data_IF_006204434522
#
_entry.id   IF_006204434522
#
_cell.length_a   1.000
_cell.length_b   1.000
_cell.length_c   1.000
_cell.angle_alpha   90.00
_cell.angle_beta   90.00
_cell.angle_gamma   90.00
#
_symmetry.space_group_name_H-M   'P 1'
#
loop_
_entity.id
_entity.type
_entity.pdbx_description
1 polymer ?
#
# COMPACT_ATOMS: atom_id res chain seq x y z
N UNK A 1 3.27 10.33 -20.36
CA UNK A 1 3.05 10.91 -18.87
C UNK A 1 3.01 9.60 -18.21
N UNK A 2 3.87 9.73 -17.23
CA UNK A 2 3.63 8.20 -16.10
C UNK A 2 2.57 8.36 -15.15
N UNK A 3 1.85 6.59 -15.20
CA UNK A 3 0.55 6.84 -14.97
C UNK A 3 1.12 5.56 -13.34
N UNK A 4 0.32 5.90 -12.37
CA UNK A 4 0.47 5.02 -11.24
C UNK A 4 -1.18 4.02 -11.03
N UNK A 5 -1.17 3.03 -10.92
CA UNK A 5 -2.26 1.54 -11.21
C UNK A 5 -1.51 0.84 -10.13
N UNK A 6 -3.08 0.80 -8.54
CA UNK A 6 -2.72 -0.37 -7.70
C UNK A 6 -3.39 -1.42 -8.12
N UNK A 7 -2.40 -2.56 -7.83
CA UNK A 7 -2.13 -3.77 -8.28
C UNK A 7 -2.75 -4.57 -7.46
N UNK A 8 -2.94 -4.71 -5.82
CA UNK A 8 -3.34 -5.09 -4.85
C UNK A 8 -3.40 -4.05 -4.22
N UNK A 9 -4.69 -4.98 -2.32
CA UNK A 9 -3.93 -3.80 -1.56
C UNK A 9 -5.00 -4.20 -0.87
N UNK A 10 -4.58 -4.35 0.63
CA UNK A 10 -5.05 -4.66 1.93
C UNK A 10 -5.04 -3.35 3.03
N UNK A 11 -6.38 -2.96 3.76
CA UNK A 11 -6.23 -2.00 4.91
C UNK A 11 -6.99 -2.66 5.99
N UNK A 12 -6.59 -2.12 7.30
CA UNK A 12 -7.05 -2.15 8.16
C UNK A 12 -7.24 -0.73 8.46
N UNK A 13 -8.76 -0.28 9.01
CA UNK A 13 -9.07 1.11 8.75
C UNK A 13 -8.57 1.64 10.59
N UNK A 14 -7.54 2.51 10.92
CA UNK A 14 -8.10 3.02 12.62
C UNK A 14 -9.16 2.78 13.50
N UNK A 15 -8.97 1.95 14.77
CA UNK A 15 -10.06 1.38 15.55
C UNK A 15 -9.86 2.08 17.14
N UNK A 16 -10.99 1.76 17.86
CA UNK A 16 -10.51 1.65 19.10
C UNK A 16 -9.06 1.77 19.99
N UNK A 17 -8.75 3.37 19.02
CA UNK A 17 -7.38 3.60 19.69
C UNK A 17 -6.59 3.31 19.42
N UNK A 18 -6.25 2.76 18.30
CA UNK A 18 -5.23 1.63 17.72
C UNK A 18 -5.23 2.32 16.67
N UNK A 19 -4.15 2.44 15.69
CA UNK A 19 -3.77 2.95 14.53
C UNK A 19 -3.94 1.78 13.53
N UNK A 20 -4.30 2.20 12.46
CA UNK A 20 -4.90 0.99 11.22
C UNK A 20 -3.32 0.81 10.36
N UNK A 21 -3.39 -0.23 9.57
CA UNK A 21 -2.46 -0.25 8.75
C UNK A 21 -2.71 -0.44 7.31
N UNK A 22 -2.09 -0.47 6.22
CA UNK A 22 -2.32 -1.24 5.05
C UNK A 22 -0.94 -1.68 4.34
N UNK A 23 -0.71 -2.50 2.97
CA UNK A 23 -0.09 -2.78 2.30
C UNK A 23 -0.75 -2.87 1.15
N UNK A 24 -0.08 -2.31 -0.35
CA UNK A 24 -0.50 -2.19 -1.77
C UNK A 24 0.67 -2.43 -2.17
N UNK A 25 0.53 -2.56 -2.95
CA UNK A 25 1.28 -3.27 -5.00
C UNK A 25 0.62 -1.78 -5.61
N UNK A 26 1.47 -1.19 -5.98
CA UNK A 26 1.27 0.06 -7.34
C UNK A 26 2.38 -0.27 -8.15
N UNK A 27 1.98 -0.48 -9.67
CA UNK A 27 2.78 -0.04 -10.91
C UNK A 27 2.78 1.54 -11.43
N UNK A 28 3.98 1.92 -11.62
CA UNK A 28 4.11 3.78 -12.06
C UNK A 28 4.77 3.04 -13.86
N UNK A 29 3.79 3.10 -14.45
CA UNK A 29 3.64 3.22 -16.44
C UNK A 29 4.74 4.25 -17.23
N UNK A 30 5.23 4.13 -17.75
CA UNK A 30 5.70 5.29 -18.94
C UNK A 30 6.91 6.14 -17.84
N UNK A 31 7.14 7.48 -18.78
CA UNK A 31 8.19 7.82 -19.02
C UNK A 31 9.84 6.83 -19.50
N UNK A 32 10.87 8.02 -18.99
CA UNK A 32 11.90 7.35 -19.57
C UNK A 32 12.82 5.94 -19.33
N UNK A 33 11.77 5.43 -17.83
CA UNK A 33 12.90 4.77 -16.51
C UNK A 33 12.05 3.24 -16.54
N UNK A 34 10.89 3.21 -17.75
CA UNK A 34 10.11 2.27 -18.03
C UNK A 34 8.97 2.02 -16.96
N UNK A 35 9.01 0.55 -16.45
CA UNK A 35 7.30 0.49 -15.48
C UNK A 35 8.32 0.00 -14.11
N UNK A 36 8.14 0.48 -12.71
CA UNK A 36 8.70 0.40 -11.95
C UNK A 36 7.32 -0.15 -10.82
N UNK A 37 7.84 -0.57 -9.83
CA UNK A 37 7.06 -1.32 -8.88
C UNK A 37 6.97 -1.25 -7.66
N UNK A 38 5.90 -0.43 -7.11
CA UNK A 38 6.22 -0.34 -5.45
C UNK A 38 5.20 -1.20 -4.52
N UNK A 39 6.01 -1.43 -3.10
CA UNK A 39 5.56 -1.86 -2.23
C UNK A 39 5.19 -0.35 -1.06
N UNK A 40 3.84 -0.66 -0.55
CA UNK A 40 3.20 0.64 0.07
C UNK A 40 2.65 -0.27 1.11
N UNK A 41 3.56 -0.11 2.54
CA UNK A 41 3.26 -0.89 3.96
C UNK A 41 3.88 -0.09 5.02
N UNK A 42 2.84 -0.73 6.34
CA UNK A 42 2.48 0.24 7.63
C UNK A 42 1.91 0.55 7.90
N UNK A 43 1.69 1.87 8.88
CA UNK A 43 0.20 2.51 9.24
C UNK A 43 -0.30 3.64 8.63
N UNK A 44 -1.31 2.88 8.49
CA UNK A 44 -2.07 3.46 7.27
C UNK A 44 -2.07 5.56 7.69
N UNK A 45 -1.63 5.91 8.66
CA UNK A 45 -1.38 7.71 8.70
C UNK A 45 -0.26 8.08 7.83
N UNK A 46 0.75 7.09 7.91
CA UNK A 46 2.34 7.31 7.35
C UNK A 46 2.72 6.29 6.90
N UNK A 47 2.55 5.48 5.38
CA UNK A 47 2.84 4.82 5.25
C UNK A 47 4.09 4.74 4.62
N UNK A 48 4.77 3.60 4.71
CA UNK A 48 6.46 3.61 3.68
C UNK A 48 5.76 3.69 2.18
N UNK A 49 7.21 4.12 1.52
CA UNK A 49 7.04 3.41 0.13
C UNK A 49 8.70 2.96 -0.09
N UNK A 50 8.51 1.94 -0.89
CA UNK A 50 9.82 1.19 -0.94
C UNK A 50 9.58 0.93 -2.72
N UNK A 51 10.42 1.57 -3.84
CA UNK A 51 10.43 0.55 -5.05
C UNK A 51 10.97 -0.83 -4.67
N UNK A 52 10.33 -2.19 -5.59
CA UNK A 52 10.70 -3.10 -5.41
C UNK A 52 11.78 -3.35 -6.85
N UNK A 53 12.31 -4.19 -6.97
CA UNK A 53 13.59 -4.47 -7.53
C UNK A 53 12.57 -5.01 -9.39
N UNK A 54 12.89 -4.35 -10.31
CA UNK A 54 12.12 -4.71 -12.03
C UNK A 54 12.17 -5.79 -12.65
N UNK A 55 12.59 -7.37 -11.59
CA UNK A 55 12.17 -8.47 -11.96
C UNK A 55 11.09 -9.49 -10.82
N UNK A 56 10.50 -8.05 -10.14
CA UNK A 56 9.91 -8.98 -8.72
C UNK A 56 8.37 -9.21 -9.72
N UNK A 57 8.05 -10.45 -9.43
CA UNK A 57 7.19 -11.17 -9.89
C UNK A 57 5.63 -11.20 -8.59
N UNK A 58 4.99 -10.37 -9.28
CA UNK A 58 3.58 -10.19 -7.93
C UNK A 58 2.66 -11.60 -7.96
N UNK A 59 2.59 -12.66 -7.09
CA UNK A 59 1.60 -13.50 -7.06
C UNK A 59 0.43 -12.97 -6.15
N UNK A 60 -0.67 -12.61 -6.95
CA UNK A 60 -1.58 -11.83 -6.13
C UNK A 60 -2.62 -13.12 -5.08
N UNK A 61 -2.51 -14.37 -5.33
CA UNK A 61 -3.55 -15.17 -4.55
C UNK A 61 -2.19 -15.61 -3.35
N UNK A 62 -0.56 -14.98 -3.34
CA UNK A 62 0.22 -15.35 -2.45
C UNK A 62 0.00 -13.72 -1.52
N UNK A 63 -0.34 -12.72 -2.20
CA UNK A 63 -0.50 -11.56 -1.65
C UNK A 63 -1.92 -11.45 -0.93
N UNK A 64 -2.99 -11.78 -1.02
CA UNK A 64 -4.12 -11.96 -0.58
C UNK A 64 -3.60 -13.07 1.37
N UNK A 65 -2.91 -13.75 1.44
CA UNK A 65 -2.38 -14.92 2.38
C UNK A 65 -1.24 -13.34 3.41
N UNK A 66 -0.22 -12.88 2.70
CA UNK A 66 0.54 -12.06 3.25
C UNK A 66 -0.16 -11.07 3.77
N UNK A 67 -0.66 -10.39 3.09
CA UNK A 67 -1.98 -9.38 3.72
C UNK A 67 -2.47 -9.52 4.89
N UNK A 68 -3.05 -10.89 4.67
CA UNK A 68 -3.98 -11.22 6.08
C UNK A 68 -2.60 -11.35 7.16
N UNK A 69 -2.01 -11.95 7.07
CA UNK A 69 -0.51 -12.15 7.97
C UNK A 69 0.16 -10.43 8.35
N UNK A 70 0.52 -9.66 8.05
CA UNK A 70 0.62 -8.72 7.95
C UNK A 70 -0.34 -7.57 8.52
N UNK A 71 -1.56 -7.65 8.21
CA UNK A 71 -2.51 -6.90 8.63
C UNK A 71 -3.18 -7.42 10.45
N UNK A 72 -2.96 -8.94 10.10
CA UNK A 72 -3.30 -9.08 11.19
C UNK A 72 -3.26 -8.69 12.73
N UNK A 73 -2.00 -8.03 13.36
CA UNK A 73 -1.71 -7.42 14.40
C UNK A 73 -2.49 -6.03 14.51
N UNK A 74 -2.76 -5.45 13.48
CA UNK A 74 -3.41 -4.24 14.02
C UNK A 74 -4.80 -4.42 14.47
N UNK A 75 -5.32 -5.90 13.69
CA UNK A 75 -6.97 -5.90 13.48
C UNK A 75 -6.95 -6.54 14.79
N UNK A 76 -6.22 -8.08 15.36
CA UNK A 76 -6.00 -8.22 16.84
C UNK A 76 -5.99 -6.66 17.93
N UNK A 77 -5.24 -6.00 17.87
CA UNK A 77 -5.07 -4.86 18.86
C UNK A 77 -6.12 -4.05 18.69
N UNK A 78 -7.14 -3.60 17.66
CA UNK A 78 -8.28 -2.99 17.55
C UNK A 78 -9.38 -4.32 18.26
N UNK A 79 -10.00 -5.46 18.11
CA UNK A 79 -10.39 -5.89 18.77
C UNK A 79 -10.37 -6.36 20.15
N UNK A 80 -8.87 -6.23 20.64
CA UNK A 80 -8.34 -6.64 21.89
C UNK A 80 -9.14 -5.31 22.79
N UNK A 81 -9.00 -4.21 22.57
CA UNK A 81 -10.06 -3.05 22.68
C UNK A 81 -11.29 -2.89 22.60
N UNK A 82 -12.30 -4.10 22.04
CA UNK A 82 -13.01 -3.82 22.27
C UNK A 82 -13.81 -2.96 20.87
N UNK A 83 -12.94 -3.02 19.61
CA UNK A 83 -13.05 -2.32 18.44
C UNK A 83 -13.59 -3.37 17.71
N UNK A 84 -14.54 -3.11 16.65
CA UNK A 84 -14.54 -3.88 15.34
C UNK A 84 -13.36 -3.04 13.99
N UNK A 85 -12.75 -4.63 13.82
CA UNK A 85 -11.90 -3.74 12.67
C UNK A 85 -12.14 -5.22 11.29
N UNK A 86 -11.63 -5.04 10.27
CA UNK A 86 -12.01 -5.87 9.04
C UNK A 86 -11.06 -5.41 8.05
N UNK A 87 -10.63 -6.42 7.31
CA UNK A 87 -9.42 -6.34 6.10
C UNK A 87 -10.30 -5.74 5.02
N UNK A 88 -9.65 -4.96 4.62
CA UNK A 88 -10.86 -4.25 3.38
C UNK A 88 -9.57 -4.15 2.24
N UNK A 89 -10.19 -3.57 0.95
CA UNK A 89 -9.64 -3.03 0.21
C UNK A 89 -9.55 -1.67 0.28
N UNK A 90 -7.86 -0.82 0.02
CA UNK A 90 -7.86 0.26 0.14
C UNK A 90 -8.77 0.98 -1.05
N UNK A 91 -8.67 2.42 -0.99
CA UNK A 91 -8.69 3.29 -2.14
C UNK A 91 -7.85 3.01 -2.96
N UNK A 92 -7.61 3.01 -4.46
CA UNK A 92 -6.84 2.94 -5.39
C UNK A 92 -6.60 4.31 -5.47
N UNK A 93 -7.54 5.00 -5.58
CA UNK A 93 -7.00 6.90 -5.77
C UNK A 93 -5.66 7.12 -4.90
N UNK A 94 -5.94 6.82 -2.97
CA UNK A 94 -5.23 7.33 -2.25
C UNK A 94 -4.07 6.55 -1.98
N UNK A 95 -3.93 5.31 -2.75
CA UNK A 95 -2.66 4.48 -2.64
C UNK A 95 -1.78 4.92 -3.54
N UNK A 96 -2.34 5.33 -4.76
CA UNK A 96 -1.53 5.99 -6.14
C UNK A 96 -1.30 7.11 -5.31
N UNK A 97 -2.03 7.63 -4.59
CA UNK A 97 -1.50 9.16 -3.94
C UNK A 97 -0.15 9.66 -3.32
N UNK A 98 -0.07 8.42 -2.21
CA UNK A 98 1.13 8.33 -1.46
C UNK A 98 2.25 7.75 -2.56
N UNK A 99 2.09 7.26 -3.56
CA UNK A 99 3.10 6.85 -3.98
C UNK A 99 3.98 8.30 -4.71
N UNK A 100 3.24 9.13 -5.70
CA UNK A 100 2.65 9.87 -6.09
C UNK A 100 3.86 11.04 -4.95
N UNK A 101 2.86 11.44 -3.74
CA UNK A 101 3.64 12.16 -2.86
C UNK A 101 5.41 11.44 -3.02
N UNK A 102 5.65 10.08 -2.45
CA UNK A 102 6.70 9.70 -2.82
C UNK A 102 7.83 9.60 -3.60
N UNK A 103 7.45 9.77 -4.88
CA UNK A 103 8.65 10.00 -5.99
C UNK A 103 8.33 11.25 -6.26
N UNK A 104 7.29 12.31 -5.92
CA UNK A 104 7.67 13.90 -6.22
C UNK A 104 8.79 14.53 -4.99
N UNK A 105 8.28 13.80 -3.75
CA UNK A 105 9.47 14.25 -2.73
C UNK A 105 10.79 13.12 -2.77
N UNK A 106 10.94 12.13 -3.42
CA UNK A 106 12.42 11.68 -3.45
C UNK A 106 13.00 12.15 -5.19
N UNK A 107 12.60 12.28 -6.18
CA UNK A 107 13.25 12.49 -7.34
C UNK A 107 12.45 13.36 -7.93
N UNK A 108 11.26 14.36 -7.78
CA UNK A 108 10.97 15.21 -8.32
C UNK A 108 10.13 15.02 -9.27
N UNK A 109 9.54 14.03 -9.26
CA UNK A 109 8.68 13.11 -10.56
C UNK A 109 7.29 13.44 -10.30
N UNK A 110 6.92 14.26 -11.50
CA UNK A 110 5.30 14.17 -11.29
C UNK A 110 4.54 13.04 -12.34
N UNK A 111 3.18 12.04 -11.57
CA UNK A 111 3.18 11.10 -11.77
C UNK A 111 1.18 11.35 -11.93
N UNK A 112 0.59 11.15 -13.13
CA UNK A 112 -0.42 10.88 -13.44
C UNK A 112 -1.64 9.99 -13.09
#
# INVERSE_FOLDING_TARGET
>A
MSKARMLAGGLVEPGAGVPGAVIAYVAVSGGTQGSRLFRVEGPSSMPGVEELPSATTIDLGRFDRDAQELLAPALTAIEERGGRGAITRPSPAWVCSVVRAYLRSAEGLEVD
#
